data_IF_496857048431
#
_entry.id   IF_496857048431
#
_cell.length_a   1.000
_cell.length_b   1.000
_cell.length_c   1.000
_cell.angle_alpha   90.00
_cell.angle_beta   90.00
_cell.angle_gamma   90.00
#
_symmetry.space_group_name_H-M   'P 1'
#
loop_
_entity.id
_entity.type
_entity.pdbx_description
1 polymer ?
#
# COMPACT_ATOMS: atom_id res chain seq x y z
N UNK A 1 21.02 -11.94 9.04
CA UNK A 1 20.46 -11.34 8.44
C UNK A 1 20.35 -9.41 9.21
N UNK A 2 21.07 -8.51 8.24
CA UNK A 2 21.34 -7.33 9.13
C UNK A 2 20.28 -6.66 9.24
N UNK A 3 18.89 -6.75 8.27
CA UNK A 3 17.65 -5.78 8.07
C UNK A 3 16.37 -6.15 9.57
N UNK A 4 16.49 -7.55 10.16
CA UNK A 4 15.78 -7.70 11.18
C UNK A 4 14.52 -8.77 11.05
N UNK A 5 14.64 -9.39 9.70
CA UNK A 5 13.72 -10.44 8.68
C UNK A 5 14.48 -11.46 9.42
N UNK A 6 13.69 -12.51 9.47
CA UNK A 6 14.13 -13.86 9.54
C UNK A 6 14.21 -14.44 7.84
N UNK A 7 14.91 -15.55 7.54
CA UNK A 7 15.62 -16.32 6.35
C UNK A 7 13.91 -16.88 5.84
N UNK A 8 13.24 -16.99 6.56
CA UNK A 8 11.77 -17.79 6.83
C UNK A 8 10.72 -16.45 6.12
N UNK A 9 10.57 -15.33 6.72
CA UNK A 9 9.93 -14.20 6.42
C UNK A 9 10.14 -13.80 5.36
N UNK A 10 11.27 -13.60 5.26
CA UNK A 10 11.99 -13.28 3.28
C UNK A 10 11.44 -14.21 2.74
N UNK A 11 11.50 -15.56 2.87
CA UNK A 11 11.14 -17.02 2.02
C UNK A 11 9.80 -16.51 1.85
N UNK A 12 8.94 -16.34 2.75
CA UNK A 12 7.57 -16.65 2.90
C UNK A 12 6.68 -15.13 2.26
N UNK A 13 7.44 -13.84 2.31
CA UNK A 13 6.99 -12.73 1.67
C UNK A 13 7.71 -12.42 0.47
N UNK A 14 8.23 -13.42 0.30
CA UNK A 14 8.93 -12.72 -1.04
C UNK A 14 9.78 -11.45 -1.44
N UNK A 15 9.78 -10.79 -0.05
CA UNK A 15 10.39 -9.27 0.19
C UNK A 15 12.10 -9.61 -0.64
N UNK A 16 12.18 -8.82 -2.02
CA UNK A 16 13.08 -7.90 -2.97
C UNK A 16 13.36 -7.30 -1.95
N UNK A 17 13.21 -5.53 -1.42
CA UNK A 17 13.28 -4.90 -1.31
C UNK A 17 13.56 -4.78 0.51
N UNK A 18 14.01 -3.89 1.45
CA UNK A 18 13.59 -3.15 2.80
C UNK A 18 14.18 -1.92 2.82
N UNK A 19 13.15 -1.34 3.80
CA UNK A 19 13.95 0.44 3.90
C UNK A 19 13.99 0.44 4.97
N UNK A 20 14.79 0.33 6.25
CA UNK A 20 15.14 0.47 7.51
C UNK A 20 16.38 0.94 7.76
N UNK A 21 16.30 1.89 9.08
CA UNK A 21 17.50 2.51 9.84
C UNK A 21 17.54 3.57 8.41
N UNK A 22 17.07 4.40 8.05
CA UNK A 22 18.04 5.40 6.80
C UNK A 22 18.29 4.36 5.83
N UNK A 23 18.33 3.20 5.40
CA UNK A 23 18.97 2.66 4.43
C UNK A 23 17.87 2.19 3.51
N UNK A 24 18.57 2.05 2.08
CA UNK A 24 17.25 1.27 1.41
C UNK A 24 18.30 -0.18 0.55
N UNK A 25 17.83 -0.94 1.48
CA UNK A 25 18.46 -2.42 0.52
C UNK A 25 17.26 -3.41 -0.68
N UNK A 26 18.33 -3.60 -1.87
CA UNK A 26 17.72 -3.68 -2.50
C UNK A 26 17.89 -5.28 -3.39
N UNK A 27 17.95 -6.56 -3.58
CA UNK A 27 18.30 -7.72 -3.91
C UNK A 27 18.37 -7.00 -5.28
N UNK A 28 20.01 -7.61 -6.04
CA UNK A 28 20.13 -7.29 -7.11
C UNK A 28 18.99 -8.52 -8.09
N UNK A 29 18.78 -7.83 -9.19
CA UNK A 29 17.43 -8.20 -10.16
C UNK A 29 17.93 -9.64 -10.67
N UNK A 30 19.48 -9.57 -10.89
CA UNK A 30 20.30 -10.91 -11.59
C UNK A 30 20.58 -11.60 -10.78
N UNK A 31 19.91 -11.57 -9.30
CA UNK A 31 20.36 -12.37 -7.86
C UNK A 31 18.90 -13.43 -8.31
N UNK A 32 17.75 -12.82 -9.06
CA UNK A 32 16.78 -13.85 -8.96
C UNK A 32 16.51 -14.63 -10.32
N UNK A 33 15.94 -15.43 -10.61
CA UNK A 33 15.40 -16.51 -11.33
C UNK A 33 15.03 -15.94 -13.09
N UNK A 34 13.97 -14.97 -12.66
CA UNK A 34 13.33 -14.09 -13.50
C UNK A 34 13.72 -13.24 -13.54
N UNK A 35 14.26 -11.97 -12.71
CA UNK A 35 14.29 -10.79 -12.53
C UNK A 35 13.18 -10.45 -11.81
N UNK A 36 12.91 -9.25 -11.77
CA UNK A 36 11.48 -8.46 -11.15
C UNK A 36 12.15 -6.73 -11.32
N UNK A 37 10.70 -5.82 -11.54
CA UNK A 37 10.35 -4.81 -11.54
C UNK A 37 11.23 -4.43 -10.71
N UNK A 38 12.76 -3.88 -11.07
CA UNK A 38 14.15 -3.14 -9.84
C UNK A 38 13.40 -1.74 -9.70
N UNK A 39 12.93 -1.14 -10.64
CA UNK A 39 12.71 0.80 -10.87
C UNK A 39 11.27 0.54 -9.58
N UNK A 40 10.27 -0.02 -9.60
CA UNK A 40 8.93 -0.39 -9.06
C UNK A 40 9.39 -0.46 -7.89
N UNK A 41 10.26 -0.87 -7.71
CA UNK A 41 10.81 -1.86 -6.37
C UNK A 41 11.54 -0.68 -5.60
N UNK A 42 12.26 -0.12 -6.25
CA UNK A 42 13.10 1.11 -5.58
C UNK A 42 12.08 2.30 -5.44
N UNK A 43 11.25 2.49 -6.45
CA UNK A 43 10.31 3.79 -5.99
C UNK A 43 9.48 3.83 -4.60
N UNK A 44 9.44 2.41 -4.77
CA UNK A 44 8.28 1.54 -3.50
C UNK A 44 9.27 1.96 -2.47
N UNK A 45 10.66 1.43 -2.33
CA UNK A 45 11.14 1.58 -0.76
C UNK A 45 11.51 3.20 -0.39
N UNK A 46 11.51 3.83 -1.52
CA UNK A 46 12.09 5.15 -1.46
C UNK A 46 10.67 6.09 -0.60
N UNK A 47 9.71 5.94 -1.47
CA UNK A 47 8.33 6.19 -1.00
C UNK A 47 7.95 5.84 0.60
N UNK A 48 8.49 4.86 0.89
CA UNK A 48 8.47 4.33 2.68
C UNK A 48 9.82 5.35 3.65
N UNK A 49 10.65 5.80 2.72
CA UNK A 49 11.76 6.78 3.04
C UNK A 49 11.22 7.89 4.21
N UNK A 50 10.33 8.48 2.46
CA UNK A 50 9.69 9.59 2.80
C UNK A 50 8.75 9.88 3.41
N UNK A 51 7.64 8.88 3.52
CA UNK A 51 6.87 8.84 4.46
C UNK A 51 7.13 9.08 6.10
N UNK A 52 8.11 8.07 5.62
CA UNK A 52 8.58 7.59 7.59
C UNK A 52 9.02 9.20 7.72
N UNK A 53 9.88 9.82 7.11
CA UNK A 53 10.80 11.27 7.53
C UNK A 53 9.40 12.11 7.57
N UNK A 54 8.72 12.32 6.71
CA UNK A 54 7.41 13.28 6.88
C UNK A 54 6.30 13.28 7.68
N UNK A 55 6.26 12.06 7.93
CA UNK A 55 5.29 11.63 9.63
C UNK A 55 6.37 11.39 10.74
N UNK A 56 7.49 11.14 11.04
CA UNK A 56 8.21 10.40 11.94
C UNK A 56 7.71 8.89 12.59
N UNK A 57 7.32 8.32 11.27
CA UNK A 57 7.03 7.08 11.51
C UNK A 57 5.68 6.69 12.31
N UNK A 58 4.58 7.72 12.25
CA UNK A 58 3.31 7.87 12.97
C UNK A 58 2.09 7.55 11.94
N UNK A 59 2.65 6.80 10.75
CA UNK A 59 1.65 6.50 9.70
C UNK A 59 1.18 4.58 10.05
N UNK A 60 -0.19 4.46 10.25
CA UNK A 60 -0.43 3.14 10.00
C UNK A 60 0.05 2.48 8.84
N UNK A 61 0.04 0.77 8.87
CA UNK A 61 0.80 -0.03 7.85
C UNK A 61 0.07 0.35 6.82
N UNK A 62 -1.54 0.08 6.80
CA UNK A 62 -2.41 0.25 5.83
C UNK A 62 -2.16 1.35 4.85
N UNK A 63 -1.79 2.68 5.35
CA UNK A 63 -1.83 4.23 4.68
C UNK A 63 -0.26 3.98 3.91
N UNK A 64 0.53 3.61 5.06
CA UNK A 64 1.80 3.05 4.54
C UNK A 64 2.27 2.40 3.27
N UNK A 65 2.18 1.38 3.38
CA UNK A 65 1.87 0.46 2.17
C UNK A 65 1.25 1.28 1.10
N UNK A 66 -0.28 1.19 0.89
CA UNK A 66 -1.21 2.06 -0.05
C UNK A 66 -0.40 3.15 -0.46
N UNK A 67 0.33 4.17 -0.12
CA UNK A 67 0.89 5.32 -0.47
C UNK A 67 2.29 4.53 -1.57
N UNK A 68 2.77 3.96 -1.22
CA UNK A 68 3.99 3.62 -1.51
C UNK A 68 3.75 2.65 -2.67
N UNK A 69 2.56 1.64 -2.56
CA UNK A 69 2.47 1.01 -3.46
C UNK A 69 1.49 1.74 -5.22
N UNK A 70 1.00 2.98 -4.43
CA UNK A 70 0.01 3.90 -5.51
C UNK A 70 1.61 4.85 -6.42
N UNK A 71 2.25 5.06 -5.50
CA UNK A 71 3.50 5.82 -6.18
C UNK A 71 4.11 5.39 -6.47
N UNK A 72 4.96 4.11 -6.64
CA UNK A 72 5.56 3.24 -6.89
C UNK A 72 6.14 3.26 -8.64
N UNK A 73 5.22 3.41 -9.20
CA UNK A 73 5.37 3.84 -10.83
C UNK A 73 5.68 5.07 -11.47
N UNK A 74 5.34 6.20 -9.96
CA UNK A 74 5.86 7.57 -10.10
C UNK A 74 7.17 7.64 -11.53
N UNK A 75 8.06 6.81 -11.45
CA UNK A 75 9.29 7.17 -12.50
C UNK A 75 8.85 6.63 -13.68
N UNK A 76 7.82 6.13 -14.31
CA UNK A 76 7.28 6.22 -15.07
C UNK A 76 6.30 7.54 -15.99
N UNK A 77 6.23 8.50 -14.67
CA UNK A 77 5.83 9.51 -15.11
C UNK A 77 4.04 9.31 -15.35
N UNK A 78 3.57 8.19 -14.43
CA UNK A 78 2.09 7.90 -14.17
C UNK A 78 1.95 7.53 -12.74
N UNK A 79 2.00 8.13 -12.22
CA UNK A 79 0.86 7.97 -10.63
C UNK A 79 -0.05 7.35 -10.73
N UNK A 80 -0.74 6.03 -10.27
CA UNK A 80 -1.35 5.22 -9.54
C UNK A 80 -2.19 4.80 -11.30
N UNK A 81 -1.34 4.14 -11.95
CA UNK A 81 -2.01 3.49 -13.09
C UNK A 81 -2.52 2.06 -12.38
N UNK A 82 -2.70 1.54 -13.66
CA UNK A 82 -3.75 0.33 -13.62
C UNK A 82 -2.96 -0.73 -12.50
N UNK A 83 -3.76 -1.47 -11.48
CA UNK A 83 -3.81 -2.54 -10.66
C UNK A 83 -3.17 -3.56 -11.60
N UNK A 84 -2.46 -4.40 -11.42
CA UNK A 84 -1.85 -5.63 -12.24
C UNK A 84 -3.22 -6.61 -12.53
N UNK A 85 -3.34 -7.00 -13.43
CA UNK A 85 -4.32 -8.30 -13.75
C UNK A 85 -4.40 -9.35 -12.64
N UNK A 86 -3.35 -9.92 -11.99
CA UNK A 86 -3.93 -10.33 -10.80
C UNK A 86 -4.42 -10.00 -9.70
N UNK A 87 -3.98 -9.05 -9.65
CA UNK A 87 -4.51 -8.20 -8.20
C UNK A 87 -5.53 -7.48 -8.38
N UNK A 88 -5.79 -7.45 -9.57
CA UNK A 88 -7.14 -6.95 -9.73
C UNK A 88 -8.33 -7.88 -10.12
N UNK A 89 -8.02 -8.98 -10.21
CA UNK A 89 -8.99 -10.49 -10.48
C UNK A 89 -8.83 -10.52 -8.67
N UNK A 90 -8.06 -10.73 -7.89
CA UNK A 90 -8.03 -10.97 -6.56
C UNK A 90 -9.00 -10.06 -5.69
N UNK A 91 -9.16 -8.53 -6.00
CA UNK A 91 -9.91 -7.38 -5.53
C UNK A 91 -11.46 -7.87 -6.02
N UNK A 92 -11.36 -8.17 -7.02
CA UNK A 92 -12.38 -8.31 -8.05
C UNK A 92 -13.55 -9.26 -7.00
N UNK A 93 -13.16 -10.32 -6.57
CA UNK A 93 -13.18 -11.76 -6.65
C UNK A 93 -13.52 -11.52 -4.88
N UNK A 94 -12.51 -11.03 -4.18
CA UNK A 94 -13.05 -10.55 -2.50
C UNK A 94 -14.41 -9.51 -2.47
N UNK A 95 -14.43 -8.72 -3.45
CA UNK A 95 -15.21 -7.72 -3.52
C UNK A 95 -16.81 -8.33 -3.55
N UNK A 96 -16.98 -9.82 -5.00
CA UNK A 96 -17.92 -10.27 -5.01
C UNK A 96 -18.47 -11.16 -4.06
N UNK A 97 -17.24 -11.78 -2.95
CA UNK A 97 -17.25 -12.29 -2.16
C UNK A 97 -17.81 -11.99 -0.64
N UNK A 98 -17.47 -11.00 -0.74
CA UNK A 98 -17.75 -9.63 0.75
C UNK A 98 -16.79 -10.57 1.15
N UNK A 99 -15.44 -10.33 1.20
CA UNK A 99 -14.37 -11.22 1.83
C UNK A 99 -12.90 -10.46 2.02
N UNK A 100 -13.10 -8.70 1.77
CA UNK A 100 -11.99 -8.13 1.81
C UNK A 100 -11.55 -7.87 3.35
N UNK A 101 -10.25 -7.99 3.25
CA UNK A 101 -8.99 -7.92 3.99
C UNK A 101 -9.23 -6.44 5.03
N UNK A 102 -9.70 -6.57 6.57
CA UNK A 102 -9.73 -5.30 7.24
C UNK A 102 -8.59 -4.74 7.63
N UNK A 103 -8.26 -3.50 7.59
CA UNK A 103 -7.58 -2.61 8.21
C UNK A 103 -6.74 -3.15 9.33
N UNK A 104 -7.09 -3.74 10.09
CA UNK A 104 -6.54 -4.27 11.79
C UNK A 104 -6.21 -5.72 11.31
N UNK A 105 -6.67 -6.26 10.20
CA UNK A 105 -5.70 -7.62 9.92
C UNK A 105 -4.41 -7.07 9.14
N UNK A 106 -4.17 -6.54 8.53
CA UNK A 106 -2.63 -5.66 8.10
C UNK A 106 -2.01 -5.61 9.01
N UNK A 107 -2.38 -5.02 10.21
CA UNK A 107 -1.14 -4.70 11.21
C UNK A 107 -0.71 -6.13 12.05
N UNK A 108 0.14 -6.18 12.05
CA UNK A 108 1.66 -5.02 12.19
C UNK A 108 1.84 -5.07 10.54
N UNK A 109 1.99 -5.98 10.20
CA UNK A 109 2.79 -6.18 8.19
C UNK A 109 1.66 -7.34 7.68
N UNK A 110 1.48 -6.49 6.40
CA UNK A 110 1.03 -7.36 5.46
C UNK A 110 1.63 -8.87 5.42
N UNK A 111 3.16 -8.86 5.23
CA UNK A 111 3.73 -10.04 4.99
C UNK A 111 3.61 -10.34 6.26
N UNK A 112 3.00 -10.79 6.99
CA UNK A 112 2.10 -12.06 8.64
C UNK A 112 0.76 -12.01 8.22
N UNK A 113 -0.01 -11.77 6.85
CA UNK A 113 -1.03 -12.31 6.34
C UNK A 113 -0.94 -13.35 6.15
N UNK A 114 -2.41 -14.84 5.71
CA UNK A 114 -2.02 -15.99 5.98
C UNK A 114 -1.34 -16.52 4.91
N UNK A 115 -1.32 -16.05 3.54
CA UNK A 115 -0.92 -16.58 2.62
C UNK A 115 -0.09 -15.59 1.37
N UNK A 116 0.46 -15.81 0.65
CA UNK A 116 0.39 -14.52 -0.46
C UNK A 116 -0.21 -14.45 -1.03
N UNK A 117 -1.57 -15.28 -1.29
CA UNK A 117 -2.75 -14.20 -2.12
C UNK A 117 -3.52 -12.92 -1.26
N UNK A 118 -3.56 -13.61 0.22
CA UNK A 118 -3.71 -12.33 0.75
C UNK A 118 -2.94 -11.22 0.97
N UNK A 119 -2.04 -11.34 0.66
CA UNK A 119 -0.84 -10.33 1.14
C UNK A 119 -1.14 -9.67 -0.48
N UNK A 120 -1.10 -10.01 -1.68
CA UNK A 120 -1.19 -9.90 -3.01
C UNK A 120 -2.75 -8.67 -2.85
N UNK A 121 -3.86 -9.38 -2.26
CA UNK A 121 -5.32 -8.75 -2.11
C UNK A 121 -5.34 -7.58 -1.19
N UNK A 122 -4.47 -7.75 -0.04
CA UNK A 122 -3.98 -6.45 0.68
C UNK A 122 -3.46 -5.21 0.55
N UNK A 123 -2.46 -5.47 -0.59
CA UNK A 123 -1.69 -4.66 -1.65
C UNK A 123 -2.51 -4.18 -2.52
N UNK A 124 -3.77 -5.05 -2.74
CA UNK A 124 -4.46 -4.39 -4.17
C UNK A 124 -5.75 -3.07 -3.51
N UNK A 125 -6.01 -3.89 -2.21
CA UNK A 125 -6.76 -3.07 -1.49
C UNK A 125 -6.55 -1.84 -1.02
N UNK A 126 -4.96 -1.69 -0.57
CA UNK A 126 -4.72 -0.60 -0.03
C UNK A 126 -4.13 0.87 -1.36
N UNK A 127 -3.96 0.18 -2.06
CA UNK A 127 -3.64 1.00 -3.44
C UNK A 127 -5.02 1.48 -3.75
N UNK A 128 -5.94 0.91 -4.00
CA UNK A 128 -7.28 1.46 -4.04
C UNK A 128 -8.06 2.35 -3.31
N UNK A 129 -7.67 2.00 -2.18
CA UNK A 129 -7.77 3.54 -0.91
C UNK A 129 -7.23 4.61 -1.26
N UNK A 130 -5.97 4.57 -1.72
CA UNK A 130 -4.98 6.22 -2.34
C UNK A 130 -5.66 6.36 -3.21
N UNK A 131 -6.03 5.27 -4.38
CA UNK A 131 -6.73 5.70 -5.70
C UNK A 131 -8.46 6.85 -5.30
N UNK A 132 -9.00 5.86 -4.30
CA UNK A 132 -10.33 6.48 -3.72
C UNK A 132 -10.18 7.95 -2.93
N UNK A 133 -9.23 7.91 -2.11
CA UNK A 133 -8.87 8.99 -1.50
C UNK A 133 -8.17 10.51 -2.09
N UNK A 134 -7.51 10.13 -3.58
CA UNK A 134 -7.28 11.25 -4.45
C UNK A 134 -8.17 11.68 -4.63
N UNK A 135 -9.10 10.69 -5.53
CA UNK A 135 -9.81 10.84 -6.12
C UNK A 135 -11.09 12.09 -5.98
N UNK A 136 -11.39 11.66 -4.48
CA UNK A 136 -12.58 12.42 -3.60
C UNK A 136 -11.69 13.61 -3.07
N UNK A 137 -10.61 13.85 -2.83
CA UNK A 137 -10.41 14.92 -2.24
C UNK A 137 -8.86 15.27 -3.03
N UNK A 138 -8.37 15.61 -4.22
CA UNK A 138 -7.58 15.91 -4.34
C UNK A 138 -6.32 15.09 -4.14
N UNK A 139 -5.34 15.94 -5.20
CA UNK A 139 -3.82 15.23 -5.10
C UNK A 139 -3.16 15.45 -3.94
N UNK A 140 -3.19 16.73 -3.39
CA UNK A 140 -2.65 17.18 -2.52
C UNK A 140 -3.41 16.64 -0.95
N UNK A 141 -4.85 16.13 -0.71
CA UNK A 141 -4.77 15.02 0.76
C UNK A 141 -4.14 14.53 1.16
N UNK A 142 -3.51 13.48 0.50
CA UNK A 142 -2.69 12.70 0.79
C UNK A 142 -1.02 13.54 1.75
N UNK A 143 -0.28 14.43 0.67
CA UNK A 143 0.95 15.30 1.34
C UNK A 143 0.15 16.26 2.57
N UNK A 144 -0.88 16.37 2.56
CA UNK A 144 -1.55 17.11 4.05
C UNK A 144 -1.29 16.77 4.91
N UNK A 145 -1.98 14.80 5.08
CA UNK A 145 -2.07 14.33 5.92
C UNK A 145 -0.75 13.85 6.76
N UNK A 146 -0.05 13.33 5.88
CA UNK A 146 1.39 13.30 6.45
C UNK A 146 1.70 14.31 7.28
N UNK A 147 1.90 15.97 6.71
CA UNK A 147 2.30 16.78 7.56
C UNK A 147 1.60 16.83 8.77
N UNK A 148 0.41 16.69 8.83
CA UNK A 148 -0.34 16.55 9.91
C UNK A 148 -0.21 15.34 11.31
N UNK A 149 0.46 14.38 10.92
CA UNK A 149 0.93 13.34 11.46
C UNK A 149 2.41 13.81 11.97
N UNK A 150 2.83 14.52 11.10
CA UNK A 150 4.28 14.96 11.27
C UNK A 150 4.47 16.08 11.89
N UNK A 151 3.30 17.18 12.41
CA UNK A 151 3.38 18.03 13.52
C UNK A 151 2.68 17.86 14.35
N UNK A 152 2.42 16.20 14.66
CA UNK A 152 2.53 15.82 15.90
C UNK A 152 0.88 15.20 16.37
N UNK A 153 -0.12 15.57 15.23
CA UNK A 153 -0.88 15.05 15.10
C UNK A 153 -1.79 13.35 15.20
N UNK A 154 -2.36 13.12 15.74
CA UNK A 154 -2.89 11.92 15.84
C UNK A 154 -3.71 11.51 14.76
N UNK A 155 -3.27 10.16 13.90
CA UNK A 155 -4.08 9.76 12.91
C UNK A 155 -5.42 10.13 12.55
N UNK A 156 -6.01 9.72 13.76
CA UNK A 156 -7.77 9.86 13.76
C UNK A 156 -8.40 11.66 13.07
N UNK A 157 -7.32 12.56 14.35
CA UNK A 157 -7.55 13.22 14.27
C UNK A 157 -7.22 14.20 12.50
N UNK A 158 -6.20 13.83 12.43
CA UNK A 158 -5.58 13.97 10.84
C UNK A 158 -6.75 13.43 9.84
N UNK A 159 -6.86 12.72 10.07
CA UNK A 159 -8.32 11.91 8.94
C UNK A 159 -9.18 12.81 9.17
N UNK A 160 -9.54 13.21 10.33
CA UNK A 160 -10.68 14.04 10.07
C UNK A 160 -10.57 15.48 9.49
N UNK A 161 -9.72 16.16 10.30
CA UNK A 161 -8.84 17.39 9.34
C UNK A 161 -8.94 17.52 7.88
N UNK A 162 -8.47 16.74 7.27
CA UNK A 162 -8.18 16.10 5.53
C UNK A 162 -9.51 15.93 4.76
N UNK A 163 -10.00 15.05 5.40
CA UNK A 163 -11.42 14.16 4.58
C UNK A 163 -12.56 14.16 5.32
N UNK A 164 -12.68 14.94 6.75
CA UNK A 164 -14.15 15.30 7.19
C UNK A 164 -14.61 14.10 7.59
N UNK A 165 -13.88 13.04 7.63
CA UNK A 165 -14.48 11.41 7.89
C UNK A 165 -13.72 10.65 9.10
N UNK A 166 -13.82 9.92 10.02
CA UNK A 166 -13.05 9.10 10.90
C UNK A 166 -12.78 7.47 9.86
N UNK A 167 -11.74 6.81 10.30
CA UNK A 167 -11.50 6.06 9.90
C UNK A 167 -12.44 4.96 9.19
N UNK A 168 -13.30 5.03 9.93
CA UNK A 168 -14.81 3.71 9.74
C UNK A 168 -15.66 4.67 8.48
N UNK A 169 -15.98 5.32 8.81
CA UNK A 169 -16.57 6.29 7.03
C UNK A 169 -15.65 6.25 5.84
N UNK A 170 -14.88 6.47 6.32
CA UNK A 170 -13.30 6.46 4.99
C UNK A 170 -13.64 4.72 4.79
N UNK A 171 -13.55 3.60 5.20
CA UNK A 171 -13.18 2.45 5.08
C UNK A 171 -15.18 1.89 4.44
N UNK A 172 -16.10 2.77 4.76
CA UNK A 172 -17.22 2.39 4.33
C UNK A 172 -18.14 3.07 3.09
N UNK A 173 -16.74 4.39 2.66
CA UNK A 173 -16.89 4.96 1.77
C UNK A 173 -16.44 4.06 0.89
N UNK A 174 -14.96 3.95 0.77
CA UNK A 174 -14.25 3.28 -0.23
C UNK A 174 -14.67 1.46 -0.77
N UNK A 175 -15.19 0.72 0.30
CA UNK A 175 -16.09 -0.01 0.27
C UNK A 175 -17.01 -0.29 -0.65
N UNK A 176 -18.02 1.18 -0.75
CA UNK A 176 -18.73 1.61 -1.78
C UNK A 176 -18.62 1.62 -2.96
N UNK A 177 -17.11 2.78 -3.14
CA UNK A 177 -16.68 2.85 -4.57
C UNK A 177 -15.91 1.83 -4.84
N UNK A 178 -15.23 1.02 -4.17
CA UNK A 178 -15.09 -0.86 -5.22
C UNK A 178 -16.58 -1.52 -5.55
N UNK A 179 -17.34 -1.35 -4.96
CA UNK A 179 -19.36 -2.06 -5.89
C UNK A 179 -19.35 -1.38 -7.27
N UNK A 180 -19.09 0.15 -7.18
CA UNK A 180 -18.84 0.86 -8.64
C UNK A 180 -17.76 0.56 -9.36
N UNK A 181 -16.71 0.07 -9.23
CA UNK A 181 -15.57 0.27 -9.87
C UNK A 181 -15.78 -0.99 -11.00
N UNK A 182 -15.15 -0.62 -12.11
CA UNK A 182 -15.38 -1.49 -13.10
C UNK A 182 -13.89 -2.71 -13.01
N UNK A 183 -13.90 -3.59 -12.57
CA UNK A 183 -13.09 -4.33 -13.35
C UNK A 183 -12.64 -4.74 -14.68
N UNK A 184 -11.60 -4.80 -14.96
CA UNK A 184 -11.35 -5.53 -16.28
C UNK A 184 -11.56 -7.24 -16.20
N UNK A 185 -12.15 -7.65 -17.04
CA UNK A 185 -12.52 -9.59 -17.23
C UNK A 185 -11.24 -10.21 -17.20
N UNK A 186 -10.93 -10.92 -16.22
CA UNK A 186 -9.72 -11.51 -16.47
C UNK A 186 -9.99 -12.62 -16.83
N UNK A 187 -10.18 -13.39 -18.25
CA UNK A 187 -10.55 -14.77 -18.54
C UNK A 187 -10.20 -15.33 -17.77
N UNK A 188 -11.33 -16.36 -16.77
CA UNK A 188 -11.23 -17.35 -16.00
C UNK A 188 -10.14 -18.64 -16.84
#
# INVERSE_FOLDING_TARGET
>A
ARHGLTVKEIETSGTIAVCKFHRLMVTSPLATASGYDWADTLAHELTHLIISQKSHNGVPIWLHEGIAKYYESLWHGEVGTALEPYSEHLLAQAVKRHKLITFAQMHPSMAKLPSQEDAALAFAEVFTVIEYLRAQYGAESIPRLLTLIGEGKSVEKSLVTVFRADLASIESAWRRYLKRRKFHDVPG
#
